data_IF_864735758723
#
_entry.id   IF_864735758723
#
_cell.length_a   1.000
_cell.length_b   1.000
_cell.length_c   1.000
_cell.angle_alpha   90.00
_cell.angle_beta   90.00
_cell.angle_gamma   90.00
#
_symmetry.space_group_name_H-M   'P 1'
#
loop_
_entity.id
_entity.type
_entity.pdbx_description
1 polymer ?
#
# COMPACT_ATOMS: atom_id res chain seq x y z
N UNK A 1 13.99 5.93 19.33
CA UNK A 1 13.23 5.08 19.98
C UNK A 1 13.06 3.68 18.98
N UNK A 2 13.61 2.42 19.58
CA UNK A 2 13.94 1.48 19.19
C UNK A 2 12.16 0.59 19.58
N UNK A 3 12.02 0.31 18.39
CA UNK A 3 10.25 -0.47 18.93
C UNK A 3 10.63 -2.10 18.50
N UNK A 4 10.96 -2.76 19.45
CA UNK A 4 11.51 -4.59 19.22
C UNK A 4 10.11 -5.01 18.97
N UNK A 5 10.05 -5.61 17.96
CA UNK A 5 9.02 -6.55 17.99
C UNK A 5 9.19 -7.94 17.99
N UNK A 6 8.64 -8.60 18.16
CA UNK A 6 8.32 -10.38 18.35
C UNK A 6 8.14 -10.89 17.16
N UNK A 7 8.44 -12.12 16.66
CA UNK A 7 8.24 -12.74 15.63
C UNK A 7 6.81 -13.19 15.70
N UNK A 8 6.30 -13.53 16.59
CA UNK A 8 4.96 -14.05 17.45
C UNK A 8 4.05 -12.81 16.67
N UNK A 9 3.97 -11.48 16.67
CA UNK A 9 3.45 -11.09 15.89
C UNK A 9 3.05 -10.61 14.35
N UNK A 10 4.24 -11.47 13.90
CA UNK A 10 4.05 -11.07 12.33
C UNK A 10 2.50 -11.74 11.88
N UNK A 11 2.26 -10.94 11.12
CA UNK A 11 0.13 -11.37 10.32
C UNK A 11 0.83 -11.37 8.72
N UNK A 12 1.41 -12.70 8.39
CA UNK A 12 1.77 -12.80 6.59
C UNK A 12 0.89 -12.91 6.21
N UNK A 13 -0.36 -13.06 6.32
CA UNK A 13 -1.75 -13.65 5.83
C UNK A 13 -1.93 -12.24 4.40
N UNK A 14 -1.76 -11.23 4.20
CA UNK A 14 -2.87 -10.43 3.87
C UNK A 14 -1.36 -9.36 2.80
N UNK A 15 0.11 -9.95 2.57
CA UNK A 15 0.63 -9.33 1.61
C UNK A 15 0.35 -9.56 0.63
N UNK A 16 0.11 -8.81 -0.36
CA UNK A 16 -0.05 -8.60 -1.57
C UNK A 16 0.87 -8.18 -2.02
N UNK A 17 2.24 -9.28 -2.67
CA UNK A 17 3.16 -8.98 -3.45
C UNK A 17 4.15 -8.12 -3.20
N UNK A 18 4.28 -8.11 -1.68
CA UNK A 18 5.22 -7.02 -1.67
C UNK A 18 6.34 -7.72 -0.75
N UNK A 19 7.91 -7.96 -1.02
CA UNK A 19 9.42 -8.78 -0.38
C UNK A 19 9.20 -7.87 0.97
N UNK A 20 8.50 -7.12 1.28
CA UNK A 20 8.96 -6.54 2.87
C UNK A 20 8.20 -6.98 3.71
N UNK A 21 8.80 -7.47 4.85
CA UNK A 21 8.19 -7.61 5.89
C UNK A 21 7.30 -6.84 6.91
N UNK A 22 6.19 -7.27 7.84
CA UNK A 22 4.58 -6.57 7.77
C UNK A 22 4.68 -7.16 8.88
N UNK A 23 3.97 -6.24 10.00
CA UNK A 23 3.56 -6.69 10.86
C UNK A 23 2.43 -5.54 12.01
N UNK A 24 1.11 -5.95 12.41
CA UNK A 24 0.70 -5.54 12.90
C UNK A 24 0.59 -5.67 14.05
N UNK A 25 1.13 -4.51 15.05
CA UNK A 25 1.12 -4.64 16.52
C UNK A 25 0.49 -3.28 17.10
N UNK A 26 -0.32 -3.21 18.60
CA UNK A 26 -1.03 -2.07 18.92
C UNK A 26 -1.80 -0.98 18.16
N UNK A 27 -2.70 -1.64 17.27
CA UNK A 27 -3.27 -1.23 16.50
C UNK A 27 -2.38 -0.09 15.24
N UNK A 28 -1.05 -0.53 14.98
CA UNK A 28 -0.37 -0.07 13.84
C UNK A 28 0.39 -1.10 13.36
N UNK A 29 0.24 -1.16 11.68
CA UNK A 29 1.39 -1.35 10.50
C UNK A 29 2.77 -1.05 11.21
N UNK A 30 3.29 -2.06 11.03
CA UNK A 30 4.97 -1.73 10.48
C UNK A 30 5.78 -2.58 9.34
N UNK A 31 6.25 -1.80 8.46
CA UNK A 31 6.81 -2.12 7.11
C UNK A 31 8.69 -1.96 7.67
N UNK A 32 9.24 -3.59 7.08
CA UNK A 32 10.97 -3.14 7.42
C UNK A 32 11.45 -2.43 6.08
N UNK A 33 12.12 -2.05 6.21
CA UNK A 33 12.69 -1.42 4.77
C UNK A 33 13.72 -2.95 4.63
N UNK A 34 13.86 -3.02 3.01
CA UNK A 34 14.60 -4.21 2.50
C UNK A 34 15.64 -3.86 2.16
N UNK A 35 15.80 -2.71 1.36
CA UNK A 35 16.51 -1.85 0.50
C UNK A 35 17.21 -0.46 1.64
N UNK A 36 17.22 -0.06 2.95
CA UNK A 36 16.66 1.36 3.43
C UNK A 36 15.99 2.37 3.31
N UNK A 37 15.26 2.59 2.37
CA UNK A 37 14.93 3.91 1.71
C UNK A 37 13.37 3.73 1.55
N UNK A 38 12.74 2.70 1.66
CA UNK A 38 11.36 2.36 0.87
C UNK A 38 10.43 2.86 2.29
N UNK A 39 10.49 2.58 3.57
CA UNK A 39 10.00 3.93 4.61
C UNK A 39 10.15 5.36 4.22
N UNK A 40 10.95 5.91 3.85
CA UNK A 40 11.63 6.82 3.48
C UNK A 40 10.71 7.47 2.18
N UNK A 41 10.72 6.27 1.45
CA UNK A 41 9.29 6.92 -0.26
C UNK A 41 7.85 6.89 0.50
N UNK A 42 7.38 6.28 1.40
CA UNK A 42 6.29 6.08 2.38
C UNK A 42 5.71 7.80 2.92
N UNK A 43 6.84 7.72 3.86
CA UNK A 43 6.90 9.10 4.40
C UNK A 43 6.57 10.11 3.76
N UNK A 44 7.57 10.53 2.49
CA UNK A 44 7.43 11.42 1.83
C UNK A 44 6.29 11.57 0.98
N UNK A 45 5.61 10.52 0.08
CA UNK A 45 4.29 10.48 -0.19
C UNK A 45 3.96 10.91 0.41
N UNK A 46 3.26 10.49 1.38
CA UNK A 46 2.27 10.79 2.30
C UNK A 46 1.86 12.10 2.84
N UNK A 47 3.42 12.53 3.23
CA UNK A 47 3.47 13.90 3.47
C UNK A 47 3.23 15.25 2.23
N UNK A 48 3.54 14.62 1.12
CA UNK A 48 3.12 15.54 -0.15
C UNK A 48 1.52 15.27 -0.44
N UNK A 49 1.08 13.90 -0.13
CA UNK A 49 -0.22 14.03 -0.15
C UNK A 49 -1.09 14.89 0.57
N UNK A 50 -0.62 15.07 2.21
CA UNK A 50 -1.32 16.52 2.99
C UNK A 50 -1.00 17.82 2.59
N UNK A 51 -0.43 17.66 1.64
CA UNK A 51 0.07 18.94 1.29
C UNK A 51 -1.21 19.21 0.07
N UNK A 52 -1.97 18.65 -0.59
CA UNK A 52 -2.87 18.77 -1.55
C UNK A 52 -4.24 18.89 -1.46
N UNK A 53 -4.96 18.65 -1.90
CA UNK A 53 -7.02 19.16 -1.99
C UNK A 53 -7.19 17.52 -1.70
N UNK A 54 -6.42 17.07 -1.77
CA UNK A 54 -7.06 14.95 -2.25
C UNK A 54 -8.19 14.47 -1.04
N UNK A 55 -7.96 15.11 -0.04
CA UNK A 55 -8.87 15.26 1.14
C UNK A 55 -10.09 15.70 1.38
N UNK A 56 -10.47 17.14 0.64
CA UNK A 56 -11.18 17.71 -0.04
C UNK A 56 -12.03 17.25 -1.16
N UNK A 57 -11.72 16.19 -1.97
CA UNK A 57 -11.98 15.59 -2.86
C UNK A 57 -12.57 14.30 -2.94
N UNK A 58 -12.44 14.10 -1.28
CA UNK A 58 -13.04 12.57 -0.52
C UNK A 58 -11.74 11.51 -1.02
N UNK A 59 -10.62 11.89 -0.89
CA UNK A 59 -9.79 10.44 -0.97
C UNK A 59 -9.02 10.22 0.37
N UNK A 60 -9.45 8.55 0.73
CA UNK A 60 -8.25 8.54 2.09
C UNK A 60 -6.98 8.22 1.59
N UNK A 61 -5.76 8.45 2.35
CA UNK A 61 -4.78 8.15 2.54
C UNK A 61 -3.90 7.92 3.21
N UNK A 62 -2.87 7.06 3.65
CA UNK A 62 -2.53 6.26 4.67
C UNK A 62 -1.36 7.02 5.06
N UNK A 63 -0.90 7.65 6.08
CA UNK A 63 0.11 8.75 6.72
C UNK A 63 0.70 7.57 7.18
N UNK A 64 2.36 7.96 7.15
CA UNK A 64 3.36 7.30 7.40
C UNK A 64 4.29 8.09 8.07
N UNK A 65 4.91 7.33 9.43
CA UNK A 65 6.02 7.97 10.27
C UNK A 65 7.63 7.03 9.94
N UNK A 66 8.31 7.73 9.92
CA UNK A 66 9.63 7.15 9.89
C UNK A 66 9.93 5.94 11.45
N UNK A 67 10.54 4.67 11.50
CA UNK A 67 10.27 3.92 12.27
C UNK A 67 11.75 3.69 12.28
N UNK A 68 12.58 3.09 13.41
CA UNK A 68 13.63 1.93 14.12
C UNK A 68 13.11 1.29 14.68
N UNK A 69 13.35 0.10 13.88
CA UNK A 69 12.79 -1.35 14.04
C UNK A 69 13.66 -2.34 14.67
N UNK A 70 13.60 -2.84 15.96
CA UNK A 70 14.03 -4.04 16.28
C UNK A 70 13.54 -5.02 16.15
N UNK A 71 14.31 -6.23 14.98
CA UNK A 71 13.80 -7.38 14.30
C UNK A 71 15.34 -8.37 13.85
N UNK A 72 14.83 -9.57 14.93
CA UNK A 72 15.74 -10.63 14.90
C UNK A 72 16.93 -10.18 15.21
N UNK A 73 16.76 -9.57 16.46
CA UNK A 73 18.04 -8.55 17.01
C UNK A 73 19.10 -8.18 16.27
N UNK A 74 18.55 -7.18 15.09
CA UNK A 74 19.01 -6.18 14.00
C UNK A 74 17.95 -4.79 14.15
N UNK A 75 18.89 -4.06 14.22
CA UNK A 75 18.11 -2.18 14.55
C UNK A 75 18.60 -2.33 12.62
N UNK A 76 16.74 -2.08 11.95
CA UNK A 76 16.76 -1.51 10.65
C UNK A 76 15.78 -0.53 10.86
N UNK A 77 16.08 0.24 9.71
CA UNK A 77 14.64 1.20 9.16
C UNK A 77 13.56 0.75 8.55
N UNK A 78 12.29 1.29 9.13
CA UNK A 78 11.12 1.16 8.53
C UNK A 78 10.26 2.32 8.77
N UNK A 79 9.06 1.73 8.45
CA UNK A 79 7.93 2.51 8.86
C UNK A 79 6.48 2.72 9.39
N UNK A 80 5.92 3.23 9.72
CA UNK A 80 4.58 2.40 10.49
C UNK A 80 3.47 3.67 10.18
N UNK A 81 2.40 3.07 10.09
CA UNK A 81 1.00 3.88 10.04
C UNK A 81 0.24 3.23 11.45
N UNK A 82 -1.37 3.89 11.09
CA UNK A 82 -2.17 3.58 12.10
C UNK A 82 -2.77 2.35 11.27
N UNK A 83 -3.26 1.33 12.07
CA UNK A 83 -4.26 0.49 11.18
C UNK A 83 -5.16 0.96 10.83
N UNK A 84 -5.29 1.24 9.28
CA UNK A 84 -6.74 1.99 8.48
C UNK A 84 -7.70 0.93 7.99
N UNK A 85 -7.56 -0.59 8.52
CA UNK A 85 -8.54 -1.60 8.23
C UNK A 85 -9.65 -1.47 9.65
N UNK A 86 -11.25 -1.70 8.96
CA UNK A 86 -11.94 -1.98 10.31
C UNK A 86 -11.77 -3.43 10.46
N UNK A 87 -13.08 -3.56 11.02
CA UNK A 87 -13.00 -5.25 11.50
C UNK A 87 -14.39 -5.86 9.87
N UNK A 88 -13.63 -7.11 9.54
CA UNK A 88 -14.11 -7.77 8.45
C UNK A 88 -13.72 -6.48 6.43
N UNK A 89 -12.68 -5.64 6.94
CA UNK A 89 -12.62 -5.09 5.64
C UNK A 89 -11.07 -5.96 5.49
N UNK A 90 -10.71 -5.95 4.15
CA UNK A 90 -9.58 -6.49 3.21
C UNK A 90 -8.97 -5.40 2.71
N UNK A 91 -7.42 -5.70 2.32
CA UNK A 91 -7.02 -4.99 0.73
C UNK A 91 -7.05 -5.68 0.29
N UNK A 92 -7.49 -5.11 -1.15
CA UNK A 92 -7.65 -5.61 -2.76
C UNK A 92 -6.47 -4.61 -3.17
N UNK A 93 -5.58 -5.33 -4.03
CA UNK A 93 -5.01 -4.90 -5.48
C UNK A 93 -5.61 -4.49 -6.29
N UNK A 94 -5.20 -3.16 -6.49
CA UNK A 94 -5.71 -2.77 -8.18
C UNK A 94 -5.42 -3.96 -9.03
N UNK A 95 -4.33 -4.63 -9.15
CA UNK A 95 -4.21 -5.70 -9.84
C UNK A 95 -5.09 -7.08 -9.90
N UNK A 96 -5.74 -7.16 -8.41
CA UNK A 96 -6.43 -8.11 -8.22
C UNK A 96 -8.23 -7.87 -8.66
N UNK A 97 -8.24 -6.38 -8.15
CA UNK A 97 -9.80 -5.87 -8.85
C UNK A 97 -9.71 -6.33 -10.04
N UNK A 98 -8.78 -5.56 -10.90
CA UNK A 98 -8.84 -5.89 -12.46
C UNK A 98 -8.66 -7.18 -12.67
N UNK A 99 -7.69 -7.80 -12.34
CA UNK A 99 -8.27 -9.86 -12.49
C UNK A 99 -9.71 -10.05 -12.32
N UNK A 100 -10.59 -9.80 -11.14
CA UNK A 100 -11.96 -9.93 -11.02
C UNK A 100 -12.78 -9.19 -11.39
N UNK A 101 -12.51 -8.35 -12.09
CA UNK A 101 -13.20 -7.29 -12.87
C UNK A 101 -13.67 -7.13 -14.06
N UNK A 102 -12.15 -7.74 -14.61
CA UNK A 102 -12.01 -7.71 -15.99
C UNK A 102 -11.75 -8.97 -16.44
N UNK A 103 -10.67 -9.63 -16.19
CA UNK A 103 -10.60 -10.83 -16.33
C UNK A 103 -8.96 -11.12 -16.13
N UNK A 104 -8.52 -12.31 -16.38
CA UNK A 104 -7.20 -12.47 -16.26
C UNK A 104 -6.28 -12.28 -16.62
N UNK A 105 -6.52 -11.71 -18.03
CA UNK A 105 -5.62 -11.00 -19.63
C UNK A 105 -6.00 -9.56 -19.54
N UNK A 106 -6.52 -9.38 -18.43
CA UNK A 106 -6.53 -7.29 -18.42
C UNK A 106 -4.77 -7.08 -18.83
N UNK A 107 -3.70 -7.17 -18.24
CA UNK A 107 -2.41 -6.93 -18.37
C UNK A 107 -2.42 -6.84 -20.25
N UNK A 108 -2.70 -7.82 -21.20
CA UNK A 108 -2.41 -8.06 -22.43
C UNK A 108 -3.19 -7.06 -22.93
N UNK A 109 -4.50 -6.77 -22.50
CA UNK A 109 -5.86 -5.52 -22.64
C UNK A 109 -4.73 -4.05 -23.25
N UNK A 110 -4.16 -3.76 -21.35
CA UNK A 110 -3.65 -2.54 -21.82
C UNK A 110 -2.23 -2.90 -22.42
N UNK A 111 -1.47 -3.79 -22.65
CA UNK A 111 -0.42 -3.45 -23.48
C UNK A 111 -0.36 -3.79 -24.69
N UNK A 112 -1.59 -3.94 -24.95
CA UNK A 112 -1.94 -3.46 -26.71
C UNK A 112 -2.68 -2.14 -26.84
N UNK A 113 -2.53 -1.59 -26.13
CA UNK A 113 -2.87 0.00 -25.88
C UNK A 113 -1.53 0.56 -26.61
N UNK A 114 -1.87 1.85 -27.53
CA UNK A 114 -0.91 2.63 -28.43
C UNK A 114 0.28 3.10 -27.27
N UNK A 115 -0.45 3.76 -26.00
CA UNK A 115 0.48 4.73 -25.61
C UNK A 115 0.12 4.40 -24.28
N UNK A 116 1.17 5.24 -23.36
CA UNK A 116 0.98 5.25 -21.99
C UNK A 116 -0.47 6.58 -21.19
N UNK A 117 -0.79 7.41 -22.40
CA UNK A 117 -1.98 7.98 -21.89
C UNK A 117 -3.20 7.15 -22.23
N UNK A 118 -3.30 6.22 -23.57
CA UNK A 118 -4.20 5.26 -23.67
C UNK A 118 -4.51 4.65 -22.35
N UNK A 119 -3.05 3.63 -22.02
CA UNK A 119 -3.43 2.94 -20.80
C UNK A 119 -3.69 3.53 -20.01
N UNK A 120 -2.90 4.80 -19.67
CA UNK A 120 -3.71 5.49 -18.09
C UNK A 120 -5.34 5.54 -18.02
N UNK A 121 -5.87 6.28 -19.24
CA UNK A 121 -7.28 5.97 -19.18
C UNK A 121 -8.12 5.25 -19.16
N UNK A 122 -7.35 3.96 -19.74
CA UNK A 122 -8.31 2.56 -19.60
C UNK A 122 -8.05 2.41 -18.15
N UNK A 123 -7.40 2.13 -17.67
CA UNK A 123 -7.10 2.13 -16.32
C UNK A 123 -8.27 2.98 -15.17
N UNK A 124 -8.02 3.74 -15.20
CA UNK A 124 -8.80 5.02 -14.31
C UNK A 124 -10.39 4.95 -14.85
N UNK A 125 -10.77 4.39 -16.23
CA UNK A 125 -12.47 3.95 -16.94
C UNK A 125 -12.49 2.49 -15.76
N UNK A 126 -11.19 1.55 -15.50
CA UNK A 126 -12.05 -0.10 -15.07
C UNK A 126 -11.80 0.54 -13.73
N UNK A 127 -11.67 1.13 -12.84
CA UNK A 127 -11.68 1.65 -11.68
C UNK A 127 -12.55 2.10 -11.15
N UNK A 128 -13.49 3.30 -11.99
CA UNK A 128 -14.52 3.96 -11.51
C UNK A 128 -15.48 2.77 -11.66
N UNK A 129 -15.40 1.91 -12.94
CA UNK A 129 -17.00 1.50 -13.31
C UNK A 129 -16.64 -0.13 -12.26
N UNK A 130 -15.63 -0.68 -11.62
CA UNK A 130 -15.15 -1.48 -10.70
C UNK A 130 -16.02 -1.02 -9.39
N UNK A 131 -15.24 0.17 -8.82
CA UNK A 131 -15.10 0.77 -7.42
C UNK A 131 -16.51 1.81 -7.39
N UNK A 132 -17.45 2.12 -8.41
CA UNK A 132 -18.53 2.96 -8.62
C UNK A 132 -18.20 4.56 -7.63
N UNK A 133 -16.86 4.95 -8.06
CA UNK A 133 -15.99 6.31 -8.08
C UNK A 133 -16.29 6.89 -9.13
N UNK A 134 -16.98 7.89 -9.06
CA UNK A 134 -16.85 8.70 -10.40
C UNK A 134 -15.67 10.02 -10.15
#
# INVERSE_FOLDING_TARGET
>A
MSIRLTTGSCIAETSSKGNQEKWLADGRWYKLDLFGYEGLAEVVTSALLAQTNTGALGFHYVTYCMERLEVHGHTRNGCSSANFLRQGEAILTLAELLRKGVGPDWQTAVNRLPNLQSRLAWLVEQVERLTGLD
#
